data_IF_035664909459
#
_entry.id   IF_035664909459
#
_cell.length_a   1.000
_cell.length_b   1.000
_cell.length_c   1.000
_cell.angle_alpha   90.00
_cell.angle_beta   90.00
_cell.angle_gamma   90.00
#
_symmetry.space_group_name_H-M   'P 1'
#
loop_
_entity.id
_entity.type
_entity.pdbx_description
1 polymer ?
#
# COMPACT_ATOMS: atom_id res chain seq x y z
N UNK A 1 7.97 -26.36 67.47
CA UNK A 1 9.08 -24.85 67.00
C UNK A 1 10.07 -25.44 66.09
N UNK A 2 10.26 -25.13 65.30
CA UNK A 2 11.38 -25.72 64.24
C UNK A 2 11.54 -24.23 63.79
N UNK A 3 13.07 -23.81 64.07
CA UNK A 3 13.88 -22.93 63.59
C UNK A 3 14.58 -23.04 62.59
N UNK A 4 14.06 -21.59 61.28
CA UNK A 4 14.64 -21.47 60.42
C UNK A 4 15.98 -20.77 60.33
N UNK A 5 16.78 -20.88 59.98
CA UNK A 5 18.00 -20.01 60.03
C UNK A 5 18.23 -18.40 59.12
N UNK A 6 18.32 -17.63 59.61
CA UNK A 6 18.79 -16.25 59.11
C UNK A 6 19.79 -16.02 57.42
N UNK A 7 19.04 -15.63 56.87
CA UNK A 7 20.04 -15.23 55.26
C UNK A 7 20.26 -13.67 55.77
N UNK A 8 21.39 -13.27 55.72
CA UNK A 8 22.10 -11.32 55.61
C UNK A 8 21.82 -11.14 54.16
N UNK A 9 21.20 -10.48 54.19
CA UNK A 9 20.63 -9.17 53.53
C UNK A 9 21.96 -8.33 53.06
N UNK A 10 22.87 -7.94 52.56
CA UNK A 10 23.80 -6.89 51.90
C UNK A 10 23.85 -6.95 50.82
N UNK A 11 23.73 -5.75 50.05
CA UNK A 11 23.94 -5.65 48.36
C UNK A 11 22.92 -6.00 47.33
N UNK A 12 21.68 -5.76 47.69
CA UNK A 12 20.82 -5.34 46.29
C UNK A 12 20.78 -3.95 46.72
N UNK A 13 21.02 -3.08 46.20
CA UNK A 13 20.88 -1.07 46.28
C UNK A 13 19.52 -0.77 45.45
N UNK A 14 18.43 -1.15 45.50
CA UNK A 14 17.54 -0.07 45.60
C UNK A 14 16.61 0.22 44.48
N UNK A 15 15.52 -0.57 44.08
CA UNK A 15 14.31 -0.42 43.26
C UNK A 15 13.88 0.26 43.79
N UNK A 16 13.39 1.58 43.40
CA UNK A 16 12.12 2.42 44.38
C UNK A 16 10.63 2.34 43.59
N UNK A 17 9.86 1.43 44.58
CA UNK A 17 8.36 1.44 44.19
C UNK A 17 8.15 2.35 44.88
N UNK A 18 7.31 3.37 44.60
CA UNK A 18 6.70 4.29 44.77
C UNK A 18 5.28 3.52 45.09
N UNK A 19 5.33 3.52 46.55
CA UNK A 19 3.51 3.27 47.15
C UNK A 19 2.85 4.50 46.89
N UNK A 20 2.05 3.89 46.00
CA UNK A 20 0.96 4.51 45.86
C UNK A 20 -0.09 3.94 47.09
N UNK A 21 -0.31 4.91 47.77
CA UNK A 21 -1.43 4.90 49.64
C UNK A 21 -1.94 5.61 48.91
N UNK A 22 -3.20 5.52 48.79
CA UNK A 22 -4.32 6.02 48.52
C UNK A 22 -5.37 5.78 47.33
N UNK A 23 -5.74 5.01 46.89
CA UNK A 23 -6.66 4.33 45.81
C UNK A 23 -7.76 3.45 46.28
N UNK A 24 -8.83 4.04 46.67
CA UNK A 24 -9.84 3.17 47.05
C UNK A 24 -10.40 1.93 46.47
N UNK A 25 -10.36 0.75 47.02
CA UNK A 25 -11.03 -0.24 45.82
C UNK A 25 -12.60 0.19 45.67
N UNK A 26 -12.85 0.90 44.79
CA UNK A 26 -14.10 1.05 44.79
C UNK A 26 -14.55 0.19 43.97
N UNK A 27 -14.76 -0.69 44.12
CA UNK A 27 -15.97 -1.80 43.40
C UNK A 27 -15.10 -2.26 41.98
N UNK A 28 -15.23 -3.60 42.09
CA UNK A 28 -14.79 -4.41 41.00
C UNK A 28 -15.88 -4.38 39.90
N UNK A 29 -15.53 -4.13 38.55
CA UNK A 29 -16.25 -3.76 37.75
C UNK A 29 -16.83 -4.79 37.69
N UNK A 30 -18.28 -4.90 37.19
CA UNK A 30 -18.66 -6.15 37.01
C UNK A 30 -17.52 -6.42 35.69
N UNK A 31 -16.97 -8.00 35.61
CA UNK A 31 -16.18 -8.70 34.39
C UNK A 31 -16.89 -8.06 33.00
N UNK A 32 -16.16 -7.22 32.45
CA UNK A 32 -16.38 -7.10 31.20
C UNK A 32 -16.30 -8.00 30.43
N UNK A 33 -17.00 -9.09 29.86
CA UNK A 33 -16.42 -10.13 28.63
C UNK A 33 -16.18 -9.59 28.03
N UNK A 34 -14.36 -10.14 27.51
CA UNK A 34 -13.71 -9.69 26.39
C UNK A 34 -14.24 -10.50 25.53
N UNK A 35 -15.02 -9.92 24.46
CA UNK A 35 -15.24 -10.32 23.58
C UNK A 35 -14.12 -10.53 22.76
N UNK A 36 -13.55 -11.76 22.64
CA UNK A 36 -12.41 -11.99 21.68
C UNK A 36 -12.67 -12.00 20.55
N UNK A 37 -12.68 -11.62 19.18
CA UNK A 37 -13.78 -11.78 18.05
C UNK A 37 -13.08 -12.61 17.59
N UNK A 38 -14.21 -13.50 16.93
CA UNK A 38 -13.61 -15.09 16.74
C UNK A 38 -12.83 -14.97 15.13
N UNK A 39 -11.76 -15.46 14.47
CA UNK A 39 -11.53 -15.23 13.56
C UNK A 39 -12.38 -15.94 12.32
N UNK A 40 -12.16 -15.06 11.31
CA UNK A 40 -13.22 -14.94 10.14
C UNK A 40 -12.03 -15.43 8.99
N UNK A 41 -12.82 -16.38 8.27
CA UNK A 41 -11.44 -16.63 6.87
C UNK A 41 -12.74 -16.35 5.45
N UNK A 42 -12.08 -16.00 4.76
CA UNK A 42 -12.67 -15.79 3.62
C UNK A 42 -11.95 -16.49 2.18
N UNK A 43 -13.26 -16.31 1.33
CA UNK A 43 -12.58 -16.85 -0.10
C UNK A 43 -13.10 -15.64 -1.36
N UNK A 44 -12.49 -15.35 -2.07
CA UNK A 44 -12.53 -15.00 -3.15
C UNK A 44 -13.04 -15.99 -4.36
N UNK A 45 -14.26 -15.49 -5.13
CA UNK A 45 -14.72 -16.71 -6.18
C UNK A 45 -15.02 -15.21 -7.55
N UNK A 46 -14.15 -14.98 -8.55
CA UNK A 46 -14.73 -14.49 -9.41
C UNK A 46 -15.42 -13.00 -8.97
N UNK A 47 -16.07 -12.43 -8.68
CA UNK A 47 -17.32 -11.68 -8.59
C UNK A 47 -17.57 -11.63 -6.86
N UNK A 48 -17.21 -12.47 -6.25
CA UNK A 48 -18.03 -13.03 -4.90
C UNK A 48 -16.77 -12.96 -3.98
N UNK A 49 -16.79 -12.42 -2.62
CA UNK A 49 -16.86 -12.57 -1.22
C UNK A 49 -17.48 -13.44 -0.21
N UNK A 50 -16.74 -14.36 -0.02
CA UNK A 50 -17.39 -15.36 0.70
C UNK A 50 -16.90 -15.05 2.42
N UNK A 51 -17.62 -15.18 3.19
CA UNK A 51 -17.10 -15.52 5.06
C UNK A 51 -17.15 -17.09 5.40
N UNK A 52 -16.24 -17.42 6.57
CA UNK A 52 -16.16 -18.38 7.10
C UNK A 52 -15.83 -18.74 8.40
N UNK A 53 -16.36 -19.17 9.35
CA UNK A 53 -16.31 -19.51 10.74
C UNK A 53 -15.13 -20.35 11.09
N UNK A 54 -14.81 -20.98 10.04
CA UNK A 54 -13.97 -22.37 10.26
C UNK A 54 -12.96 -21.77 8.79
N UNK A 55 -11.56 -22.16 9.72
CA UNK A 55 -10.40 -21.96 8.48
C UNK A 55 -10.81 -23.17 7.16
N UNK A 56 -11.27 -24.43 7.42
CA UNK A 56 -11.84 -25.23 6.59
C UNK A 56 -12.66 -24.63 5.32
N UNK A 57 -13.30 -23.81 5.49
CA UNK A 57 -14.49 -22.98 4.94
C UNK A 57 -15.56 -24.08 4.87
N UNK A 58 -15.80 -24.62 5.15
CA UNK A 58 -16.91 -25.14 5.45
C UNK A 58 -18.35 -24.25 6.17
N UNK A 59 -18.40 -23.89 6.98
CA UNK A 59 -19.33 -23.45 7.64
C UNK A 59 -19.59 -21.50 7.19
N UNK A 60 -20.03 -20.86 5.79
CA UNK A 60 -20.49 -20.43 5.28
C UNK A 60 -20.98 -19.05 6.02
N UNK A 61 -20.96 -17.89 6.34
CA UNK A 61 -21.44 -16.66 7.85
C UNK A 61 -22.37 -15.74 6.59
N UNK A 62 -21.67 -15.18 5.66
CA UNK A 62 -21.67 -13.98 4.89
C UNK A 62 -21.25 -13.98 3.57
N UNK A 63 -22.07 -13.59 2.21
CA UNK A 63 -21.50 -13.52 1.60
C UNK A 63 -22.00 -12.11 1.02
N UNK A 64 -20.78 -11.47 -0.32
CA UNK A 64 -21.04 -10.14 -0.94
C UNK A 64 -21.21 -10.44 -2.46
N UNK A 65 -21.62 -10.26 -3.47
CA UNK A 65 -21.80 -10.05 -4.78
C UNK A 65 -21.29 -8.84 -5.27
N UNK A 66 -20.52 -8.46 -6.39
CA UNK A 66 -20.34 -7.44 -7.28
C UNK A 66 -20.54 -8.14 -8.80
N UNK A 67 -22.17 -7.70 -8.60
CA UNK A 67 -22.10 -8.28 -10.11
C UNK A 67 -21.59 -7.28 -11.29
N UNK A 68 -21.29 -6.34 -11.33
CA UNK A 68 -20.90 -5.49 -12.50
C UNK A 68 -18.93 -5.31 -12.31
N UNK A 69 -18.73 -6.44 -11.10
CA UNK A 69 -17.14 -6.94 -11.47
C UNK A 69 -16.89 -7.92 -12.37
N UNK A 70 -15.83 -7.80 -13.35
CA UNK A 70 -14.98 -9.30 -14.03
C UNK A 70 -14.00 -9.97 -13.30
N UNK A 71 -13.44 -9.16 -12.32
CA UNK A 71 -11.89 -9.63 -11.36
C UNK A 71 -11.89 -8.69 -10.32
N UNK A 72 -11.38 -9.69 -9.44
CA UNK A 72 -10.93 -9.48 -8.12
C UNK A 72 -9.79 -9.32 -7.95
N UNK A 73 -8.50 -8.59 -7.73
CA UNK A 73 -7.64 -8.63 -6.65
C UNK A 73 -7.42 -8.21 -5.24
N UNK A 74 -7.11 -8.38 -4.92
CA UNK A 74 -7.22 -8.71 -3.13
C UNK A 74 -6.00 -8.59 -1.78
N UNK A 75 -6.28 -7.72 -1.06
CA UNK A 75 -5.37 -7.60 0.12
C UNK A 75 -5.85 -7.88 1.61
N UNK A 76 -5.24 -8.68 2.23
CA UNK A 76 -5.74 -8.57 3.60
C UNK A 76 -5.24 -7.82 4.46
N UNK A 77 -5.61 -6.77 5.05
CA UNK A 77 -5.13 -5.92 6.26
C UNK A 77 -5.89 -5.58 7.42
N UNK A 78 -5.19 -5.53 8.26
CA UNK A 78 -5.96 -5.18 9.59
C UNK A 78 -5.93 -3.37 9.31
N UNK A 79 -7.02 -2.72 8.71
CA UNK A 79 -7.14 -0.97 8.50
C UNK A 79 -7.85 -0.46 9.86
N UNK A 80 -8.50 -1.26 10.89
CA UNK A 80 -9.05 -0.38 11.73
C UNK A 80 -8.43 -0.44 12.91
N UNK A 81 -7.99 -1.26 12.79
CA UNK A 81 -6.79 -1.58 14.35
C UNK A 81 -7.06 -2.44 15.46
N UNK A 82 -8.05 -3.71 15.10
CA UNK A 82 -8.60 -4.41 15.93
C UNK A 82 -8.42 -5.53 15.64
N UNK A 83 -6.84 -5.99 15.46
CA UNK A 83 -6.02 -7.27 15.74
C UNK A 83 -6.96 -8.11 14.20
N UNK A 84 -7.79 -7.62 13.61
CA UNK A 84 -8.50 -8.88 12.58
C UNK A 84 -8.01 -8.00 11.02
N UNK A 85 -7.98 -8.92 9.99
CA UNK A 85 -8.13 -8.65 8.80
C UNK A 85 -9.01 -8.05 8.65
N UNK A 86 -9.08 -6.67 7.67
CA UNK A 86 -9.95 -6.14 6.66
C UNK A 86 -9.52 -6.71 5.42
N UNK A 87 -10.94 -6.45 4.15
CA UNK A 87 -10.46 -6.86 2.91
C UNK A 87 -10.26 -5.57 1.58
N UNK A 88 -9.68 -5.16 1.43
CA UNK A 88 -9.50 -4.52 0.17
C UNK A 88 -8.93 -5.38 -1.16
N UNK A 89 -10.03 -4.86 -1.78
CA UNK A 89 -10.53 -5.21 -3.22
C UNK A 89 -10.22 -4.38 -4.32
N UNK A 90 -9.24 -4.92 -5.33
CA UNK A 90 -9.08 -3.98 -6.71
C UNK A 90 -10.08 -4.43 -7.43
N UNK A 91 -11.21 -3.98 -7.73
CA UNK A 91 -12.00 -4.22 -8.35
C UNK A 91 -12.05 -4.10 -9.97
N UNK A 92 -12.11 -4.80 -10.70
CA UNK A 92 -12.07 -4.27 -12.36
C UNK A 92 -13.52 -4.81 -12.85
N UNK A 93 -14.12 -3.52 -13.21
CA UNK A 93 -15.35 -3.29 -13.63
C UNK A 93 -15.62 -3.71 -15.04
N UNK A 94 -16.85 -4.49 -15.38
CA UNK A 94 -17.47 -4.93 -16.48
C UNK A 94 -17.63 -3.39 -17.56
N UNK A 95 -17.41 -2.36 -17.50
CA UNK A 95 -17.73 -1.18 -17.98
C UNK A 95 -17.25 -0.64 -19.15
N UNK A 96 -18.15 -0.26 -20.36
CA UNK A 96 -18.10 0.00 -21.47
C UNK A 96 -17.68 1.27 -21.55
N UNK A 97 -17.99 2.00 -20.31
CA UNK A 97 -17.79 3.93 -20.48
C UNK A 97 -16.35 4.17 -20.14
N UNK A 98 -15.87 4.57 -21.43
CA UNK A 98 -14.16 4.95 -21.29
C UNK A 98 -14.09 6.36 -20.84
N UNK A 99 -14.94 7.09 -20.20
CA UNK A 99 -15.15 7.89 -19.20
C UNK A 99 -14.98 7.90 -17.94
N UNK A 100 -15.28 6.69 -17.50
CA UNK A 100 -15.22 6.30 -16.02
C UNK A 100 -14.30 5.01 -15.95
N UNK A 101 -13.78 5.35 -14.65
CA UNK A 101 -12.50 4.35 -14.47
C UNK A 101 -13.26 2.93 -14.42
N UNK A 102 -12.38 2.13 -15.39
CA UNK A 102 -13.09 0.67 -15.14
C UNK A 102 -12.32 0.12 -13.88
N UNK A 103 -11.99 0.40 -12.78
CA UNK A 103 -11.25 0.03 -11.62
C UNK A 103 -12.21 0.64 -10.36
N UNK A 104 -12.60 -0.08 -9.32
CA UNK A 104 -12.55 0.33 -8.56
C UNK A 104 -11.90 -0.32 -7.06
N UNK A 105 -11.92 0.55 -5.93
CA UNK A 105 -10.93 0.08 -4.84
C UNK A 105 -12.62 -0.09 -3.91
N UNK A 106 -12.10 -1.11 -3.15
CA UNK A 106 -13.36 -1.18 -2.07
C UNK A 106 -12.82 -1.62 -0.88
N UNK A 107 -12.74 -0.88 0.17
CA UNK A 107 -11.87 -1.47 1.07
C UNK A 107 -13.28 -2.27 2.10
N UNK A 108 -13.90 -3.28 2.63
CA UNK A 108 -14.63 -4.38 3.29
C UNK A 108 -14.02 -4.67 4.67
N UNK A 109 -15.07 -4.60 6.01
CA UNK A 109 -14.60 -5.00 7.39
C UNK A 109 -14.36 -6.11 7.31
N UNK A 110 -13.62 -6.84 8.05
CA UNK A 110 -13.74 -8.70 8.29
C UNK A 110 -14.74 -8.88 8.22
N UNK A 111 -16.22 -8.52 8.24
CA UNK A 111 -17.80 -8.84 8.07
C UNK A 111 -18.48 -8.76 6.62
N UNK A 112 -17.18 -8.41 5.36
CA UNK A 112 -17.83 -7.93 4.80
C UNK A 112 -18.56 -6.52 4.43
N UNK A 113 -19.17 -6.18 5.62
CA UNK A 113 -19.48 -4.60 5.63
C UNK A 113 -18.37 -3.52 5.11
N UNK A 114 -19.22 -2.42 3.97
CA UNK A 114 -18.77 -1.88 3.02
C UNK A 114 -18.09 -1.14 4.07
N UNK A 115 -16.65 -0.52 4.19
CA UNK A 115 -16.10 0.44 4.68
C UNK A 115 -15.82 1.72 3.96
N UNK A 116 -15.49 1.27 3.19
CA UNK A 116 -15.67 2.94 1.80
C UNK A 116 -15.55 2.40 0.63
N UNK A 117 -15.60 3.34 -0.43
CA UNK A 117 -15.04 2.67 -2.18
C UNK A 117 -14.84 3.84 -2.51
N UNK A 118 -14.10 3.86 -3.44
CA UNK A 118 -13.23 5.04 -4.60
C UNK A 118 -12.75 4.24 -5.97
N UNK A 119 -13.33 5.31 -6.75
CA UNK A 119 -13.24 5.00 -8.53
C UNK A 119 -11.38 5.23 -8.31
N UNK A 120 -10.72 4.44 -9.16
CA UNK A 120 -8.87 4.38 -9.56
C UNK A 120 -8.97 5.77 -10.62
N UNK A 121 -7.95 6.30 -10.53
CA UNK A 121 -7.67 7.39 -11.34
C UNK A 121 -8.29 8.43 -11.88
N UNK A 122 -8.99 9.27 -10.67
CA UNK A 122 -10.24 9.81 -11.19
C UNK A 122 -9.52 11.11 -10.49
N UNK A 123 -7.92 11.46 -10.28
CA UNK A 123 -7.70 12.99 -10.52
C UNK A 123 -7.64 13.14 -12.12
N UNK A 124 -8.35 13.44 -12.74
CA UNK A 124 -7.61 13.72 -14.18
C UNK A 124 -6.82 14.72 -14.46
N UNK A 125 -5.60 14.05 -14.91
CA UNK A 125 -4.61 14.94 -15.05
C UNK A 125 -4.69 15.44 -16.45
N UNK A 126 -4.96 13.81 -17.32
CA UNK A 126 -5.19 13.83 -18.45
C UNK A 126 -6.51 13.38 -19.61
N UNK A 127 -7.16 13.96 -20.05
CA UNK A 127 -8.34 13.30 -20.83
C UNK A 127 -7.69 11.64 -21.40
N UNK A 128 -7.69 11.03 -21.24
CA UNK A 128 -7.31 9.47 -21.52
C UNK A 128 -8.59 8.62 -21.29
N UNK A 129 -8.69 7.57 -22.08
CA UNK A 129 -9.95 6.83 -21.41
C UNK A 129 -9.42 5.96 -20.36
N UNK A 130 -10.20 5.83 -19.41
CA UNK A 130 -10.10 5.49 -18.00
C UNK A 130 -9.98 3.99 -17.99
N UNK A 131 -9.34 3.16 -18.63
CA UNK A 131 -9.47 1.75 -18.85
C UNK A 131 -8.14 0.98 -18.32
N UNK A 132 -7.80 0.24 -17.54
CA UNK A 132 -6.74 0.05 -17.16
C UNK A 132 -6.75 -1.99 -16.44
N UNK A 133 -5.03 -1.86 -16.97
CA UNK A 133 -4.66 -3.31 -16.33
C UNK A 133 -3.67 -2.84 -14.77
N UNK A 134 -4.39 -3.93 -14.20
CA UNK A 134 -3.88 -3.84 -12.94
C UNK A 134 -2.46 -4.33 -12.53
N UNK A 135 -1.45 -3.65 -12.35
CA UNK A 135 -0.13 -4.00 -12.71
C UNK A 135 0.78 -4.03 -11.08
N UNK A 136 0.51 -3.79 -10.02
CA UNK A 136 1.41 -3.83 -8.60
C UNK A 136 0.02 -3.15 -7.78
N UNK A 137 0.08 -3.99 -6.39
CA UNK A 137 -0.66 -3.47 -5.93
C UNK A 137 -0.15 -4.26 -4.40
N UNK A 138 -0.51 -3.24 -3.26
CA UNK A 138 -0.25 -3.46 -1.81
C UNK A 138 -0.19 -2.69 -0.93
N UNK A 139 0.03 -2.73 0.44
CA UNK A 139 0.09 -1.87 1.54
C UNK A 139 1.46 -1.29 1.94
N UNK A 140 1.73 -0.41 2.51
CA UNK A 140 3.06 0.29 3.21
C UNK A 140 2.51 0.93 4.15
N UNK A 141 3.33 1.36 5.35
CA UNK A 141 3.39 1.80 6.05
C UNK A 141 4.46 3.43 6.41
N UNK A 142 3.50 4.45 6.86
CA UNK A 142 4.39 5.60 7.42
C UNK A 142 4.46 5.66 8.66
N UNK A 143 5.28 5.75 9.94
CA UNK A 143 5.18 5.30 10.91
C UNK A 143 4.04 4.16 11.78
N UNK A 144 3.14 4.81 11.94
CA UNK A 144 1.54 3.65 12.20
C UNK A 144 0.48 3.55 11.13
N UNK A 145 0.50 4.19 10.28
CA UNK A 145 -0.46 5.03 9.45
C UNK A 145 -0.47 3.68 8.51
N UNK A 146 -1.75 3.11 7.77
CA UNK A 146 -1.11 2.15 6.47
C UNK A 146 -1.84 3.07 5.33
N UNK A 147 -1.10 2.79 4.65
CA UNK A 147 -1.55 3.91 2.84
C UNK A 147 -1.56 2.38 1.86
N UNK A 148 -2.74 2.05 1.23
CA UNK A 148 -2.31 1.10 0.41
C UNK A 148 -2.32 2.05 -1.06
N UNK A 149 -1.33 1.33 -2.20
CA UNK A 149 -0.82 1.87 -3.43
C UNK A 149 -1.45 0.81 -4.55
N UNK A 150 -1.97 1.27 -5.59
CA UNK A 150 -2.33 0.54 -6.69
C UNK A 150 -1.88 0.88 -8.11
N UNK A 151 -1.28 0.35 -8.82
CA UNK A 151 -0.37 0.83 -9.66
C UNK A 151 -1.14 0.18 -11.05
N UNK A 152 -1.51 0.73 -11.92
CA UNK A 152 -2.10 0.51 -13.54
C UNK A 152 -1.87 0.84 -14.50
N UNK A 153 -1.95 -0.14 -15.80
CA UNK A 153 -1.43 0.75 -17.22
C UNK A 153 -2.77 1.00 -17.70
N UNK A 154 -2.74 1.85 -17.95
CA UNK A 154 -3.59 2.28 -19.68
C UNK A 154 -3.98 0.58 -20.54
N UNK A 155 -4.61 0.46 -20.98
CA UNK A 155 -5.25 -0.56 -21.63
C UNK A 155 -4.56 -0.36 -22.97
N UNK A 156 -4.81 0.78 -23.28
CA UNK A 156 -4.10 0.86 -24.72
C UNK A 156 -2.46 1.17 -24.82
N UNK A 157 -2.08 0.58 -23.21
CA UNK A 157 -0.03 1.09 -23.10
C UNK A 157 0.59 2.74 -23.01
N UNK A 158 -0.76 3.37 -23.09
CA UNK A 158 0.20 4.98 -23.59
C UNK A 158 0.01 5.80 -22.34
N UNK A 159 -0.65 4.91 -20.97
CA UNK A 159 -0.06 5.63 -19.91
C UNK A 159 -0.21 4.93 -19.03
N UNK A 160 0.47 5.19 -17.42
CA UNK A 160 0.47 4.61 -16.10
C UNK A 160 -0.51 5.35 -15.11
N UNK A 161 -1.15 4.81 -14.14
CA UNK A 161 -1.33 5.47 -12.47
C UNK A 161 -0.73 5.10 -11.66
N UNK A 162 -0.23 5.59 -10.81
CA UNK A 162 0.09 5.06 -9.50
C UNK A 162 -0.98 5.88 -8.23
N UNK A 163 -1.85 5.84 -7.72
CA UNK A 163 -2.01 6.16 -6.71
C UNK A 163 -2.27 5.82 -5.33
N UNK A 164 -2.57 6.04 -4.44
CA UNK A 164 -2.13 5.98 -2.89
C UNK A 164 -3.24 6.38 -2.01
N UNK A 165 -3.90 5.66 -1.50
CA UNK A 165 -5.11 6.17 -0.64
C UNK A 165 -4.31 5.79 0.97
N UNK A 166 -5.28 6.46 1.94
CA UNK A 166 -5.05 6.08 3.46
C UNK A 166 -6.27 5.25 3.77
N UNK A 167 -6.30 4.72 4.75
CA UNK A 167 -6.99 3.28 5.56
C UNK A 167 -8.64 3.94 4.95
N UNK A 168 -9.24 5.20 5.32
CA UNK A 168 -10.11 5.67 5.07
C UNK A 168 -10.89 5.52 3.65
N UNK A 169 -9.79 5.48 2.45
CA UNK A 169 -10.81 6.16 1.33
C UNK A 169 -9.97 7.13 0.88
N UNK A 170 -9.86 8.32 1.36
CA UNK A 170 -9.05 9.43 1.08
C UNK A 170 -7.89 9.23 0.38
N UNK A 171 -8.01 9.25 -1.17
CA UNK A 171 -7.16 9.97 -2.56
C UNK A 171 -5.83 10.90 -1.44
N UNK A 172 -4.19 10.03 -1.85
CA UNK A 172 -3.54 11.07 -0.95
C UNK A 172 -2.98 11.35 -1.93
N UNK A 173 -2.45 10.85 -3.08
CA UNK A 173 -1.38 11.13 -4.37
C UNK A 173 -1.98 10.23 -5.26
N UNK A 174 -1.57 10.56 -6.53
CA UNK A 174 -1.84 10.10 -7.81
C UNK A 174 -1.28 10.82 -8.87
N UNK A 175 -0.48 9.89 -9.26
CA UNK A 175 0.63 10.01 -10.36
C UNK A 175 0.69 10.04 -11.81
N UNK A 176 0.67 10.24 -12.98
CA UNK A 176 0.04 9.83 -13.70
C UNK A 176 1.78 9.76 -14.93
N UNK A 177 1.93 9.05 -15.66
CA UNK A 177 2.92 8.49 -16.42
C UNK A 177 2.52 8.21 -17.85
N UNK A 178 3.40 9.16 -19.06
CA UNK A 178 3.03 8.91 -20.25
C UNK A 178 3.99 7.72 -20.72
N UNK A 179 3.38 6.51 -20.69
CA UNK A 179 3.56 4.99 -21.56
C UNK A 179 3.11 4.25 -20.08
N UNK A 180 3.80 2.84 -20.30
CA UNK A 180 3.54 1.61 -19.12
C UNK A 180 4.59 2.16 -18.26
N UNK A 181 4.29 1.97 -16.56
CA UNK A 181 5.43 1.10 -15.75
C UNK A 181 5.03 -0.36 -15.88
N UNK A 182 6.32 -0.52 -15.21
CA UNK A 182 6.46 -2.13 -15.60
C UNK A 182 7.18 -3.05 -14.44
N UNK A 183 7.88 -2.08 -13.40
CA UNK A 183 8.59 -2.73 -12.49
C UNK A 183 8.27 -1.54 -11.65
N UNK A 184 7.75 -1.86 -9.88
CA UNK A 184 7.23 -0.98 -9.00
C UNK A 184 8.35 -1.77 -7.91
N UNK A 185 8.92 -0.95 -6.60
CA UNK A 185 9.73 -0.79 -5.57
C UNK A 185 8.93 -0.29 -4.38
N UNK A 186 8.61 -0.73 -3.22
CA UNK A 186 8.14 0.30 -2.26
C UNK A 186 8.91 -0.18 -1.06
N UNK A 187 9.72 1.37 -0.85
CA UNK A 187 10.44 1.07 0.29
C UNK A 187 11.07 2.40 0.70
N UNK A 188 11.58 2.45 2.10
CA UNK A 188 12.84 3.63 2.35
C UNK A 188 13.59 3.86 1.03
N UNK A 189 13.88 4.23 0.21
CA UNK A 189 14.89 4.20 -0.86
C UNK A 189 15.58 5.28 -0.65
N UNK A 190 15.59 6.09 0.40
CA UNK A 190 16.69 7.25 0.54
C UNK A 190 17.37 7.74 1.74
N UNK A 191 16.85 6.54 2.77
CA UNK A 191 17.11 6.08 4.23
C UNK A 191 16.52 7.46 5.07
N UNK A 192 15.80 8.15 4.53
CA UNK A 192 14.71 9.18 5.59
C UNK A 192 13.71 8.94 6.38
N UNK A 193 13.33 7.48 6.10
CA UNK A 193 12.41 6.89 7.10
C UNK A 193 11.27 7.32 6.93
N UNK A 194 10.92 8.12 4.83
CA UNK A 194 9.63 7.62 4.72
C UNK A 194 9.43 6.57 3.85
N UNK A 195 8.80 5.99 3.57
CA UNK A 195 8.89 5.17 1.55
C UNK A 195 8.24 6.04 0.85
N UNK A 196 9.05 5.26 -0.68
CA UNK A 196 8.99 5.68 -1.35
C UNK A 196 8.73 5.24 -2.31
N UNK A 197 7.63 5.19 -4.13
CA UNK A 197 7.50 4.19 -4.55
C UNK A 197 9.02 4.63 -5.83
N UNK A 198 9.62 3.34 -5.71
CA UNK A 198 9.70 3.35 -7.60
C UNK A 198 9.34 2.85 -8.37
N UNK A 199 9.23 3.83 -9.63
CA UNK A 199 8.36 3.40 -10.83
C UNK A 199 9.59 3.26 -11.86
N UNK A 200 9.64 1.96 -12.68
CA UNK A 200 10.28 1.89 -14.13
C UNK A 200 9.57 0.91 -14.70
N UNK A 201 9.88 1.59 -16.04
CA UNK A 201 8.91 1.84 -17.01
C UNK A 201 9.75 2.04 -18.51
N UNK A 202 9.00 2.68 -19.23
CA UNK A 202 9.49 3.23 -20.73
C UNK A 202 8.35 4.33 -21.09
N UNK A 203 8.89 5.96 -20.97
CA UNK A 203 8.38 7.05 -21.44
C UNK A 203 8.53 7.10 -22.67
N UNK A 204 7.12 7.30 -23.69
CA UNK A 204 6.66 7.47 -25.12
C UNK A 204 7.27 8.58 -25.68
N UNK A 205 7.06 9.81 -24.76
CA UNK A 205 7.23 11.28 -25.31
C UNK A 205 8.64 11.13 -25.77
N UNK A 206 9.77 10.65 -24.73
CA UNK A 206 10.85 10.94 -25.02
C UNK A 206 11.54 9.14 -25.27
N UNK A 207 10.82 8.50 -25.88
CA UNK A 207 11.17 7.28 -26.65
C UNK A 207 12.29 6.77 -25.54
N UNK A 208 12.22 6.78 -24.52
CA UNK A 208 13.51 6.21 -23.59
C UNK A 208 12.55 5.02 -22.86
N UNK A 209 13.75 4.15 -21.96
CA UNK A 209 13.05 3.94 -20.35
C UNK A 209 13.78 4.65 -19.77
N UNK A 210 12.94 5.18 -18.43
CA UNK A 210 12.76 5.71 -17.55
C UNK A 210 12.19 4.80 -15.82
N UNK A 211 13.02 5.85 -15.07
CA UNK A 211 12.96 5.77 -13.63
C UNK A 211 12.61 6.88 -12.95
N UNK A 212 11.20 6.53 -12.06
CA UNK A 212 10.67 7.57 -11.30
C UNK A 212 10.78 7.41 -10.00
N UNK A 213 11.10 8.22 -8.93
CA UNK A 213 10.66 7.89 -7.24
C UNK A 213 9.98 8.71 -7.17
N UNK A 214 8.77 8.48 -6.15
CA UNK A 214 8.13 9.43 -5.66
C UNK A 214 7.48 9.36 -4.51
N UNK A 215 7.63 10.57 -3.40
CA UNK A 215 6.89 10.51 -2.35
C UNK A 215 5.66 10.45 -2.34
N UNK A 216 5.26 9.12 -1.95
CA UNK A 216 3.19 8.66 -1.91
C UNK A 216 2.67 10.22 -1.21
N UNK A 217 3.27 10.20 -0.48
CA UNK A 217 2.12 11.28 1.28
C UNK A 217 2.25 12.38 0.50
N UNK A 218 3.28 12.94 -0.77
CA UNK A 218 3.37 14.22 -0.35
C UNK A 218 3.19 14.79 -2.60
N UNK A 219 2.98 13.76 -3.19
CA UNK A 219 3.23 13.85 -4.22
C UNK A 219 1.73 14.57 -4.52
N UNK A 220 0.61 14.65 -4.16
CA UNK A 220 -0.33 15.26 -4.56
C UNK A 220 -1.46 14.38 -5.82
N UNK A 221 -1.37 15.37 -6.27
CA UNK A 221 -1.83 14.70 -8.24
C UNK A 221 -1.15 15.26 -9.33
N UNK A 222 -0.46 14.54 -9.10
CA UNK A 222 0.99 15.10 -10.58
C UNK A 222 1.14 14.39 -11.60
N UNK A 223 2.08 14.41 -12.52
CA UNK A 223 2.40 14.04 -13.74
C UNK A 223 3.77 14.04 -14.23
N UNK A 224 4.41 12.89 -14.99
CA UNK A 224 5.83 13.05 -15.27
C UNK A 224 5.89 14.21 -16.43
N UNK A 225 7.11 14.93 -16.77
CA UNK A 225 7.08 15.64 -18.13
C UNK A 225 7.26 14.56 -19.24
N UNK A 226 6.84 14.98 -20.36
CA UNK A 226 6.37 16.00 -20.79
C UNK A 226 5.13 16.28 -21.07
N UNK A 227 4.25 16.06 -19.98
CA UNK A 227 2.55 16.06 -20.00
C UNK A 227 1.84 17.44 -19.64
N UNK A 228 1.01 17.21 -19.87
CA UNK A 228 0.03 18.61 -19.47
C UNK A 228 -0.60 18.55 -18.56
N UNK A 229 0.05 19.23 -17.37
CA UNK A 229 -0.66 19.03 -15.74
C UNK A 229 0.48 20.16 -14.61
N UNK A 230 -0.01 19.53 -13.81
CA UNK A 230 0.87 19.82 -12.58
C UNK A 230 1.83 18.69 -12.74
N UNK A 231 3.18 19.46 -12.63
CA UNK A 231 4.07 18.50 -12.44
C UNK A 231 4.63 17.47 -11.66
N UNK A 232 5.50 16.80 -11.52
CA UNK A 232 5.92 15.85 -10.56
C UNK A 232 7.37 16.94 -10.00
N UNK A 233 6.92 17.34 -9.08
CA UNK A 233 8.43 18.66 -8.64
C UNK A 233 9.52 17.18 -8.10
N UNK A 234 10.67 17.76 -8.75
CA UNK A 234 11.75 17.02 -8.31
C UNK A 234 12.18 17.81 -7.20
N UNK A 235 12.07 17.44 -5.66
CA UNK A 235 12.60 17.85 -4.87
C UNK A 235 14.09 16.85 -3.73
N UNK A 236 14.16 16.82 -2.66
CA UNK A 236 15.47 16.05 -1.98
C UNK A 236 14.47 14.76 -2.14
N UNK A 237 15.28 13.54 -2.35
CA UNK A 237 14.43 12.15 -1.83
C UNK A 237 13.39 11.67 -3.16
N UNK A 238 13.47 12.75 -4.22
CA UNK A 238 12.46 12.47 -5.43
C UNK A 238 13.59 12.01 -6.58
N UNK A 239 13.65 11.62 -7.49
CA UNK A 239 14.07 11.16 -8.82
C UNK A 239 13.30 11.04 -10.24
N UNK A 240 13.73 11.50 -11.03
CA UNK A 240 13.73 11.33 -12.28
C UNK A 240 14.06 11.29 -13.40
N UNK A 241 14.56 10.39 -14.02
CA UNK A 241 16.16 10.07 -15.30
C UNK A 241 14.85 9.04 -15.68
N UNK A 242 15.39 9.31 -17.57
CA UNK A 242 15.07 8.57 -18.38
C UNK A 242 16.55 8.50 -19.28
N UNK A 243 16.42 7.49 -20.40
CA UNK A 243 17.50 6.82 -20.55
C UNK A 243 17.97 6.19 -22.46
N UNK A 244 17.71 7.08 -23.53
CA UNK A 244 17.34 6.96 -24.68
C UNK A 244 17.66 5.93 -25.38
N UNK A 245 18.87 5.06 -25.04
CA UNK A 245 19.93 4.32 -26.20
C UNK A 245 18.55 2.84 -25.26
N UNK A 246 18.02 2.45 -23.96
CA UNK A 246 17.73 1.61 -23.86
C UNK A 246 16.14 0.91 -23.81
N UNK A 247 16.24 -0.13 -24.02
CA UNK A 247 14.97 -1.37 -23.86
C UNK A 247 14.25 -0.98 -22.42
N UNK A 248 12.26 -0.86 -22.61
CA UNK A 248 12.14 -0.84 -21.34
C UNK A 248 12.46 -1.25 -20.16
N UNK A 249 12.52 -0.60 -19.07
CA UNK A 249 12.82 -1.43 -17.39
C UNK A 249 11.79 -2.88 -17.61
N UNK A 250 11.86 -3.32 -16.97
CA UNK A 250 10.76 -4.76 -16.84
C UNK A 250 11.15 -4.84 -14.89
N UNK A 251 12.08 -5.09 -14.08
CA UNK A 251 12.44 -5.28 -12.74
C UNK A 251 13.66 -4.66 -12.07
N UNK A 252 13.19 -3.80 -10.85
CA UNK A 252 13.96 -3.19 -9.86
C UNK A 252 14.26 -4.02 -8.99
N UNK A 253 15.49 -4.25 -8.52
CA UNK A 253 16.35 -4.53 -7.41
C UNK A 253 16.93 -3.59 -6.06
N UNK A 254 16.64 -3.84 -5.25
CA UNK A 254 17.79 -3.29 -3.96
C UNK A 254 19.16 -4.36 -4.15
N UNK A 255 20.41 -3.73 -4.03
CA UNK A 255 21.63 -4.26 -3.77
C UNK A 255 22.31 -3.76 -2.76
N UNK A 256 21.92 -2.36 -2.19
CA UNK A 256 22.57 -2.31 -0.75
C UNK A 256 21.88 -0.99 -0.60
N UNK A 257 21.93 -0.35 0.47
CA UNK A 257 21.47 1.32 0.87
C UNK A 257 21.11 2.29 -0.04
N UNK A 258 20.40 2.55 -0.58
CA UNK A 258 20.06 3.48 -1.36
C UNK A 258 20.50 3.10 -2.87
N UNK A 259 21.03 2.11 -3.44
CA UNK A 259 21.22 1.29 -4.68
C UNK A 259 20.61 0.45 -5.17
N UNK A 260 19.85 0.74 -6.07
CA UNK A 260 18.91 -0.13 -7.13
C UNK A 260 19.56 -0.21 -8.42
N UNK A 261 19.37 -1.90 -8.95
CA UNK A 261 19.73 -2.04 -10.49
C UNK A 261 17.97 -1.87 -10.82
N UNK A 262 18.46 -1.78 -12.27
CA UNK A 262 17.59 -1.47 -13.13
C UNK A 262 17.40 -2.62 -14.12
N UNK A 263 16.54 -3.65 -14.49
CA UNK A 263 16.98 -4.39 -15.45
C UNK A 263 16.06 -4.13 -16.47
N UNK A 264 16.54 -4.40 -17.70
CA UNK A 264 15.54 -3.88 -19.14
C UNK A 264 15.04 -5.15 -20.23
N UNK A 265 14.03 -5.15 -20.41
CA UNK A 265 13.48 -6.05 -20.99
C UNK A 265 14.76 -7.08 -22.26
N UNK A 266 15.95 -6.18 -22.55
CA UNK A 266 16.88 -7.25 -23.42
C UNK A 266 18.14 -7.58 -21.90
N UNK A 267 17.77 -7.52 -21.04
CA UNK A 267 18.74 -8.18 -20.04
C UNK A 267 19.70 -7.20 -19.74
N UNK A 268 19.96 -5.77 -20.14
CA UNK A 268 20.90 -4.91 -19.52
C UNK A 268 20.54 -4.51 -18.31
N UNK A 269 21.53 -4.38 -17.75
CA UNK A 269 21.42 -3.82 -16.07
C UNK A 269 22.08 -2.49 -15.70
N UNK A 270 21.11 -1.64 -15.30
CA UNK A 270 21.42 -0.09 -15.09
C UNK A 270 21.17 0.00 -13.45
N UNK A 271 22.37 0.89 -12.90
CA UNK A 271 22.24 1.04 -11.48
C UNK A 271 22.04 2.63 -11.10
N UNK A 272 21.01 2.87 -10.22
CA UNK A 272 20.84 4.40 -9.90
C UNK A 272 21.12 4.17 -8.21
N UNK A 273 21.82 5.29 -7.79
CA UNK A 273 21.93 5.79 -6.26
C UNK A 273 21.35 6.60 -6.04
N UNK A 274 20.52 6.75 -5.14
CA UNK A 274 19.36 7.70 -4.51
C UNK A 274 20.30 8.47 -3.54
N UNK A 275 21.07 7.83 -3.13
CA UNK A 275 21.77 8.69 -2.42
C UNK A 275 23.16 9.95 -2.62
N UNK A 276 23.31 9.17 -3.90
CA UNK A 276 24.65 9.78 -4.58
C UNK A 276 24.08 11.15 -5.86
N UNK A 277 22.57 11.65 -5.56
CA UNK A 277 21.91 12.62 -6.23
C UNK A 277 21.87 13.49 -5.39
N UNK A 278 22.47 13.60 -4.43
CA UNK A 278 22.39 14.78 -3.19
C UNK A 278 23.87 15.56 -3.41
N UNK A 279 24.11 15.45 -4.86
CA UNK A 279 25.21 16.67 -5.37
C UNK A 279 24.74 17.78 -6.12
#
# INVERSE_FOLDING_TARGET
KVNLPSFSLDNVSKIMLRTLSGLDASKFSIPIEVIIPQPVYYEITDNIVEIFSDELKTKKIKMREFSDTEKIFHIEYDLNRDSIDDIILIRKLKSEDPTKSDIVITALNSDVSLLWEQNFGDGKVYTLPLSYTVKEYGVFYEGNEPFIYVVANGNNGNFSVASVYSRFGKLISEFWHPGPINAVLVGDLNLDKNREILLAGYNYHYAAADCIVINPAETGVAQSPPGRGFFYPLSRGLYYSYFTNLKPFVSVSEKGPGLFELITEDGKAESINLLESEK
#
